data_IF_395420595925
#
_entry.id   IF_395420595925
#
_cell.length_a   1.000
_cell.length_b   1.000
_cell.length_c   1.000
_cell.angle_alpha   90.00
_cell.angle_beta   90.00
_cell.angle_gamma   90.00
#
_symmetry.space_group_name_H-M   'P 1'
#
loop_
_entity.id
_entity.type
_entity.pdbx_description
1 polymer ?
2 non-polymer ?
3 non-polymer ?
4 non-polymer ?
5 water ?
#
# COMPACT_ATOMS: atom_id res chain seq x y z
N UNK A 1 28.38 -6.23 6.95
CA UNK A 1 28.10 -7.43 6.11
C UNK A 1 29.03 -7.39 4.88
N UNK A 2 29.42 -8.58 4.42
CA UNK A 2 30.45 -8.79 3.41
C UNK A 2 29.96 -8.75 1.96
N UNK A 3 28.65 -8.81 1.76
CA UNK A 3 28.05 -8.90 0.42
C UNK A 3 28.14 -7.54 -0.27
N UNK A 4 28.61 -7.54 -1.51
CA UNK A 4 28.77 -6.33 -2.25
C UNK A 4 27.42 -5.72 -2.59
N UNK A 5 27.41 -4.42 -2.79
CA UNK A 5 26.16 -3.79 -3.26
C UNK A 5 25.85 -4.29 -4.67
N UNK A 6 26.87 -4.53 -5.49
CA UNK A 6 26.65 -5.10 -6.82
C UNK A 6 25.85 -6.41 -6.74
N UNK A 7 26.19 -7.28 -5.79
CA UNK A 7 25.50 -8.56 -5.62
C UNK A 7 24.07 -8.38 -5.09
N UNK A 8 23.87 -7.49 -4.13
CA UNK A 8 22.51 -7.19 -3.66
C UNK A 8 21.65 -6.73 -4.81
N UNK A 9 22.16 -5.74 -5.54
CA UNK A 9 21.46 -5.16 -6.70
C UNK A 9 21.11 -6.22 -7.74
N UNK A 10 22.06 -7.09 -8.03
CA UNK A 10 21.82 -8.13 -9.03
C UNK A 10 20.74 -9.10 -8.55
N UNK A 11 20.83 -9.49 -7.29
CA UNK A 11 19.87 -10.41 -6.71
C UNK A 11 18.44 -9.87 -6.77
N UNK A 12 18.24 -8.63 -6.36
CA UNK A 12 16.92 -8.09 -6.28
C UNK A 12 16.39 -7.87 -7.69
N UNK A 13 17.23 -7.36 -8.59
CA UNK A 13 16.84 -7.31 -10.00
C UNK A 13 16.33 -8.67 -10.49
N UNK A 14 17.03 -9.74 -10.14
CA UNK A 14 16.70 -11.07 -10.64
C UNK A 14 15.31 -11.51 -10.14
N UNK A 15 14.87 -11.03 -8.97
CA UNK A 15 13.52 -11.43 -8.46
C UNK A 15 12.43 -10.90 -9.37
N UNK A 16 12.61 -9.67 -9.87
CA UNK A 16 11.69 -9.09 -10.82
C UNK A 16 11.81 -9.71 -12.20
N UNK A 17 13.04 -9.92 -12.65
CA UNK A 17 13.28 -10.59 -13.93
C UNK A 17 12.62 -11.96 -13.94
N UNK A 18 12.74 -12.72 -12.87
CA UNK A 18 12.21 -14.11 -12.84
C UNK A 18 10.69 -14.14 -12.86
N UNK A 19 10.05 -13.10 -12.33
CA UNK A 19 8.60 -12.97 -12.39
C UNK A 19 8.10 -12.48 -13.75
N UNK A 20 9.02 -12.17 -14.65
CA UNK A 20 8.72 -11.72 -16.00
C UNK A 20 7.92 -10.42 -16.00
N UNK A 21 8.30 -9.53 -15.09
CA UNK A 21 7.72 -8.20 -15.06
C UNK A 21 8.80 -7.14 -14.90
N UNK A 22 8.35 -5.91 -14.76
CA UNK A 22 9.20 -4.78 -14.59
C UNK A 22 8.78 -4.11 -13.28
N UNK A 23 9.74 -3.81 -12.44
CA UNK A 23 9.37 -3.17 -11.19
C UNK A 23 10.53 -2.64 -10.40
N UNK A 24 10.19 -2.01 -9.28
CA UNK A 24 11.17 -1.38 -8.40
C UNK A 24 10.71 -1.57 -6.96
N UNK A 25 11.66 -1.74 -6.04
CA UNK A 25 11.37 -1.72 -4.61
C UNK A 25 12.27 -0.64 -4.03
N UNK A 26 11.64 0.30 -3.36
CA UNK A 26 12.34 1.39 -2.68
C UNK A 26 12.35 1.11 -1.19
N UNK A 27 13.52 1.22 -0.59
CA UNK A 27 13.69 0.96 0.83
C UNK A 27 14.23 2.22 1.45
N UNK A 28 13.67 2.64 2.58
CA UNK A 28 14.16 3.83 3.26
C UNK A 28 14.76 3.44 4.61
N UNK A 29 16.01 3.83 4.85
CA UNK A 29 16.70 3.55 6.12
C UNK A 29 17.09 4.90 6.64
N UNK A 30 16.43 5.30 7.72
CA UNK A 30 16.47 6.67 8.19
C UNK A 30 15.94 7.64 7.13
N UNK A 31 16.81 8.55 6.70
CA UNK A 31 16.47 9.50 5.65
C UNK A 31 16.87 9.00 4.25
N UNK A 32 17.61 7.90 4.14
CA UNK A 32 18.21 7.53 2.87
C UNK A 32 17.32 6.56 2.11
N UNK A 33 16.95 6.92 0.89
CA UNK A 33 16.15 6.09 -0.01
C UNK A 33 17.06 5.32 -0.92
N UNK A 34 16.82 4.01 -1.02
CA UNK A 34 17.55 3.16 -1.94
C UNK A 34 16.58 2.50 -2.89
N UNK A 35 16.89 2.52 -4.18
CA UNK A 35 16.00 2.00 -5.20
C UNK A 35 16.63 0.73 -5.79
N UNK A 36 15.89 -0.37 -5.81
CA UNK A 36 16.36 -1.64 -6.33
C UNK A 36 15.35 -2.18 -7.31
N UNK A 37 15.75 -3.19 -8.07
CA UNK A 37 14.79 -3.89 -8.96
C UNK A 37 15.32 -3.87 -10.38
N UNK A 38 14.43 -4.13 -11.33
CA UNK A 38 14.82 -4.23 -12.74
C UNK A 38 14.31 -3.10 -13.61
N UNK A 39 13.69 -2.07 -13.02
CA UNK A 39 13.21 -0.95 -13.81
C UNK A 39 13.24 0.29 -12.97
N UNK A 40 14.44 0.78 -12.69
CA UNK A 40 14.62 1.78 -11.65
C UNK A 40 13.93 3.10 -11.95
N UNK A 41 13.75 3.42 -13.25
CA UNK A 41 13.07 4.63 -13.66
C UNK A 41 11.60 4.71 -13.23
N UNK A 42 11.01 3.61 -12.82
CA UNK A 42 9.65 3.65 -12.27
C UNK A 42 9.56 4.43 -10.96
N UNK A 43 10.69 4.68 -10.30
CA UNK A 43 10.69 5.29 -8.95
C UNK A 43 10.02 6.65 -8.84
N UNK A 44 10.14 7.52 -9.86
CA UNK A 44 9.46 8.82 -9.82
C UNK A 44 8.36 8.96 -10.86
N UNK A 45 7.83 7.85 -11.37
CA UNK A 45 6.63 7.84 -12.19
C UNK A 45 5.35 7.68 -11.37
N UNK A 46 4.28 8.28 -11.86
CA UNK A 46 2.99 8.29 -11.20
C UNK A 46 2.14 7.13 -11.65
N UNK A 47 1.54 6.42 -10.70
CA UNK A 47 0.61 5.33 -10.98
C UNK A 47 -0.60 5.55 -10.07
N UNK A 48 -1.73 4.93 -10.38
CA UNK A 48 -2.85 4.98 -9.44
C UNK A 48 -2.43 4.24 -8.17
N UNK A 49 -2.91 4.72 -7.00
CA UNK A 49 -2.53 4.02 -5.78
C UNK A 49 -3.26 2.69 -5.65
N UNK A 50 -4.38 2.53 -6.37
CA UNK A 50 -5.24 1.35 -6.24
C UNK A 50 -5.52 1.13 -4.74
N UNK A 51 -5.55 -0.12 -4.29
CA UNK A 51 -5.97 -0.42 -2.92
C UNK A 51 -4.97 0.00 -1.83
N UNK A 52 -3.79 0.49 -2.20
CA UNK A 52 -2.93 1.10 -1.18
C UNK A 52 -3.62 2.34 -0.57
N UNK A 53 -4.50 2.97 -1.32
CA UNK A 53 -5.28 4.10 -0.80
C UNK A 53 -6.14 3.72 0.43
N UNK A 54 -6.44 2.43 0.62
CA UNK A 54 -7.24 2.04 1.81
C UNK A 54 -6.61 2.52 3.11
N UNK A 55 -5.29 2.57 3.17
CA UNK A 55 -4.61 3.09 4.37
C UNK A 55 -5.08 4.50 4.69
N UNK A 56 -5.04 5.38 3.70
CA UNK A 56 -5.47 6.75 3.89
C UNK A 56 -7.00 6.92 4.01
N UNK A 57 -7.78 6.14 3.24
CA UNK A 57 -9.21 6.13 3.36
C UNK A 57 -9.58 5.79 4.84
N UNK A 58 -8.93 4.77 5.42
CA UNK A 58 -9.20 4.40 6.83
C UNK A 58 -8.83 5.51 7.82
N UNK A 59 -7.64 6.10 7.65
CA UNK A 59 -7.26 7.24 8.50
C UNK A 59 -8.28 8.37 8.44
N UNK A 60 -8.71 8.72 7.24
CA UNK A 60 -9.66 9.80 7.06
C UNK A 60 -11.02 9.46 7.73
N UNK A 61 -11.50 8.24 7.51
CA UNK A 61 -12.82 7.82 7.99
C UNK A 61 -12.84 7.76 9.50
N UNK A 62 -11.78 7.22 10.09
CA UNK A 62 -11.70 7.10 11.53
C UNK A 62 -11.54 8.48 12.17
N UNK A 63 -10.66 9.30 11.63
CA UNK A 63 -10.43 10.64 12.19
C UNK A 63 -11.74 11.47 12.20
N UNK A 64 -12.53 11.33 11.15
CA UNK A 64 -13.73 12.11 10.94
C UNK A 64 -15.03 11.41 11.42
N UNK A 65 -14.88 10.36 12.22
CA UNK A 65 -15.96 9.62 12.85
C UNK A 65 -16.97 9.08 11.87
N UNK A 66 -16.47 8.64 10.72
CA UNK A 66 -17.32 7.98 9.75
C UNK A 66 -17.45 6.51 9.99
N UNK A 67 -16.61 5.99 10.88
CA UNK A 67 -16.62 4.60 11.26
C UNK A 67 -15.84 4.44 12.57
N UNK A 68 -16.02 3.29 13.21
CA UNK A 68 -15.20 2.87 14.34
C UNK A 68 -14.50 1.62 13.93
N UNK A 69 -13.51 1.20 14.74
CA UNK A 69 -12.76 0.01 14.39
C UNK A 69 -13.52 -1.29 14.64
N UNK A 70 -14.58 -1.25 15.44
CA UNK A 70 -15.37 -2.47 15.66
C UNK A 70 -16.63 -2.51 14.82
N UNK A 71 -16.94 -1.43 14.10
CA UNK A 71 -18.17 -1.39 13.32
C UNK A 71 -18.15 -2.46 12.23
N UNK A 72 -19.27 -3.15 12.08
CA UNK A 72 -19.39 -4.21 11.09
C UNK A 72 -20.10 -3.63 9.89
N UNK A 73 -19.38 -3.55 8.77
CA UNK A 73 -19.95 -3.15 7.49
C UNK A 73 -20.64 -4.38 6.89
N UNK A 74 -21.96 -4.32 6.77
CA UNK A 74 -22.75 -5.49 6.36
C UNK A 74 -22.65 -5.68 4.87
N UNK A 75 -22.52 -6.92 4.43
CA UNK A 75 -22.70 -7.23 3.02
C UNK A 75 -24.15 -6.98 2.62
N UNK A 76 -24.33 -6.26 1.50
CA UNK A 76 -25.67 -5.90 1.01
C UNK A 76 -26.41 -7.06 0.35
N UNK A 77 -25.73 -8.18 0.16
CA UNK A 77 -26.33 -9.35 -0.45
C UNK A 77 -26.19 -9.43 -1.95
N UNK A 78 -25.56 -8.43 -2.58
CA UNK A 78 -25.28 -8.45 -4.02
C UNK A 78 -24.00 -9.19 -4.38
N UNK A 79 -23.98 -9.75 -5.60
CA UNK A 79 -22.83 -10.54 -6.06
C UNK A 79 -21.61 -9.62 -6.07
N UNK A 80 -20.47 -10.13 -5.67
CA UNK A 80 -19.24 -9.34 -5.71
C UNK A 80 -18.22 -10.11 -6.49
N UNK A 81 -17.17 -9.39 -6.89
CA UNK A 81 -16.13 -9.93 -7.73
C UNK A 81 -15.53 -11.17 -7.12
N UNK A 82 -15.31 -11.17 -5.80
CA UNK A 82 -14.71 -12.29 -5.08
C UNK A 82 -15.68 -12.76 -4.00
N UNK A 83 -15.85 -14.09 -3.86
CA UNK A 83 -16.72 -14.67 -2.84
C UNK A 83 -16.33 -14.28 -1.44
N UNK A 84 -15.04 -14.13 -1.21
CA UNK A 84 -14.54 -13.69 0.08
C UNK A 84 -15.04 -12.28 0.50
N UNK A 85 -15.53 -11.48 -0.45
CA UNK A 85 -16.08 -10.18 -0.09
C UNK A 85 -17.56 -10.28 0.25
N UNK A 86 -18.18 -11.46 0.07
CA UNK A 86 -19.65 -11.58 0.33
C UNK A 86 -19.91 -11.94 1.79
N UNK A 87 -19.48 -11.02 2.64
CA UNK A 87 -19.59 -11.18 4.06
C UNK A 87 -19.47 -9.84 4.75
N UNK A 88 -19.86 -9.83 6.01
CA UNK A 88 -19.88 -8.65 6.86
C UNK A 88 -18.47 -8.52 7.45
N UNK A 89 -17.95 -7.31 7.48
CA UNK A 89 -16.60 -7.13 7.97
C UNK A 89 -16.34 -5.78 8.57
N UNK A 90 -15.35 -5.75 9.43
CA UNK A 90 -14.82 -4.51 10.00
C UNK A 90 -13.85 -3.87 9.00
N UNK A 91 -13.43 -2.64 9.27
CA UNK A 91 -12.41 -2.01 8.44
C UNK A 91 -11.14 -2.82 8.39
N UNK A 92 -10.71 -3.36 9.53
CA UNK A 92 -9.52 -4.18 9.57
C UNK A 92 -9.56 -5.43 8.76
N UNK A 93 -10.69 -6.12 8.81
CA UNK A 93 -10.89 -7.32 7.99
C UNK A 93 -10.92 -6.94 6.51
N UNK A 94 -11.61 -5.85 6.17
CA UNK A 94 -11.66 -5.35 4.83
C UNK A 94 -10.27 -4.92 4.32
N UNK A 95 -9.41 -4.39 5.19
CA UNK A 95 -8.03 -4.05 4.83
C UNK A 95 -7.29 -5.31 4.39
N UNK A 96 -7.37 -6.35 5.20
CA UNK A 96 -6.67 -7.59 4.94
C UNK A 96 -7.16 -8.29 3.67
N UNK A 97 -8.45 -8.19 3.38
CA UNK A 97 -9.02 -8.81 2.19
C UNK A 97 -9.05 -7.88 0.98
N UNK A 98 -8.60 -6.64 1.18
CA UNK A 98 -8.72 -5.55 0.22
C UNK A 98 -10.13 -5.45 -0.36
N UNK A 99 -11.12 -5.43 0.54
CA UNK A 99 -12.53 -5.43 0.14
C UNK A 99 -12.96 -4.05 -0.27
N UNK A 100 -12.85 -3.81 -1.57
CA UNK A 100 -13.21 -2.56 -2.18
C UNK A 100 -14.60 -2.03 -1.78
N UNK A 101 -15.64 -2.88 -1.78
CA UNK A 101 -16.98 -2.32 -1.44
C UNK A 101 -17.10 -1.71 -0.06
N UNK A 102 -16.34 -2.20 0.90
CA UNK A 102 -16.39 -1.63 2.27
C UNK A 102 -15.76 -0.23 2.25
N UNK A 103 -14.64 -0.12 1.54
CA UNK A 103 -13.93 1.14 1.45
C UNK A 103 -14.63 2.14 0.52
N UNK A 104 -15.40 1.65 -0.44
CA UNK A 104 -16.30 2.54 -1.18
C UNK A 104 -17.42 3.09 -0.32
N UNK A 105 -17.98 2.27 0.57
CA UNK A 105 -18.96 2.76 1.54
C UNK A 105 -18.33 3.83 2.44
N UNK A 106 -17.14 3.54 2.96
CA UNK A 106 -16.47 4.52 3.80
C UNK A 106 -16.25 5.84 3.07
N UNK A 107 -15.77 5.75 1.82
CA UNK A 107 -15.57 6.97 1.01
C UNK A 107 -16.87 7.76 0.81
N UNK A 108 -17.96 7.06 0.53
CA UNK A 108 -19.28 7.73 0.40
C UNK A 108 -19.73 8.40 1.71
N UNK A 109 -19.40 7.82 2.86
CA UNK A 109 -19.77 8.45 4.12
C UNK A 109 -18.96 9.71 4.31
N UNK A 110 -17.68 9.64 3.99
CA UNK A 110 -16.81 10.82 4.07
C UNK A 110 -17.31 11.92 3.14
N UNK A 111 -17.60 11.54 1.90
CA UNK A 111 -18.14 12.44 0.89
C UNK A 111 -17.05 13.20 0.15
N UNK A 112 -17.40 13.67 -1.04
CA UNK A 112 -16.39 14.26 -1.96
C UNK A 112 -15.71 15.46 -1.36
N UNK A 113 -16.49 16.39 -0.81
CA UNK A 113 -15.91 17.63 -0.30
C UNK A 113 -14.87 17.39 0.79
N UNK A 114 -15.24 16.60 1.81
CA UNK A 114 -14.32 16.29 2.88
C UNK A 114 -13.14 15.46 2.40
N UNK A 115 -13.39 14.51 1.49
CA UNK A 115 -12.32 13.63 1.01
C UNK A 115 -11.23 14.46 0.28
N UNK A 116 -11.66 15.38 -0.59
CA UNK A 116 -10.72 16.24 -1.31
C UNK A 116 -9.97 17.12 -0.34
N UNK A 117 -10.63 17.66 0.69
CA UNK A 117 -9.92 18.46 1.69
C UNK A 117 -8.87 17.66 2.42
N UNK A 118 -9.20 16.42 2.77
CA UNK A 118 -8.31 15.62 3.58
C UNK A 118 -7.14 15.11 2.74
N UNK A 119 -7.40 14.74 1.51
CA UNK A 119 -6.34 14.27 0.61
C UNK A 119 -5.36 15.43 0.34
N UNK A 120 -5.90 16.64 0.17
CA UNK A 120 -5.03 17.88 0.07
C UNK A 120 -4.26 18.16 1.34
N UNK A 121 -4.91 18.03 2.50
CA UNK A 121 -4.24 18.29 3.77
C UNK A 121 -3.08 17.35 4.07
N UNK A 122 -3.23 16.09 3.68
CA UNK A 122 -2.18 15.08 3.81
C UNK A 122 -1.13 15.18 2.69
N UNK A 123 -1.43 15.84 1.59
CA UNK A 123 -0.48 15.95 0.49
C UNK A 123 -0.14 14.56 0.00
N UNK A 124 -1.17 13.80 -0.38
CA UNK A 124 -0.96 12.45 -0.87
C UNK A 124 -0.91 12.46 -2.41
N UNK A 125 0.21 12.01 -2.95
CA UNK A 125 0.37 11.92 -4.41
C UNK A 125 0.21 13.26 -5.10
N UNK A 126 -0.49 13.23 -6.22
CA UNK A 126 -0.86 14.43 -6.95
C UNK A 126 -2.04 15.17 -6.33
N UNK A 127 -2.61 14.63 -5.27
CA UNK A 127 -3.66 15.23 -4.46
C UNK A 127 -5.02 15.49 -5.17
N UNK A 128 -5.23 15.01 -6.40
CA UNK A 128 -6.47 15.29 -7.13
C UNK A 128 -7.36 14.07 -7.08
N UNK A 129 -8.57 14.25 -6.56
CA UNK A 129 -9.56 13.16 -6.53
C UNK A 129 -10.67 13.32 -7.56
N UNK A 130 -10.72 14.46 -8.24
CA UNK A 130 -11.72 14.67 -9.28
C UNK A 130 -13.13 14.72 -8.68
N UNK A 131 -14.12 14.19 -9.39
CA UNK A 131 -15.52 14.36 -9.03
C UNK A 131 -16.25 13.11 -8.55
N UNK A 132 -15.60 11.93 -8.60
CA UNK A 132 -16.21 10.65 -8.26
C UNK A 132 -15.61 10.10 -6.96
N UNK A 133 -16.35 10.25 -5.87
CA UNK A 133 -15.81 9.91 -4.55
C UNK A 133 -15.52 8.41 -4.35
N UNK A 134 -16.10 7.53 -5.17
CA UNK A 134 -16.05 6.09 -4.91
C UNK A 134 -15.08 5.30 -5.78
N UNK A 135 -14.36 5.96 -6.68
CA UNK A 135 -13.38 5.24 -7.48
C UNK A 135 -12.11 6.02 -7.87
N UNK A 136 -11.89 7.18 -7.26
CA UNK A 136 -10.80 8.09 -7.64
C UNK A 136 -9.41 7.50 -7.44
N UNK A 137 -9.29 6.53 -6.53
CA UNK A 137 -8.03 5.83 -6.24
C UNK A 137 -7.80 4.61 -7.12
N UNK A 138 -8.80 4.24 -7.94
CA UNK A 138 -8.78 3.04 -8.76
C UNK A 138 -8.56 3.32 -10.22
N UNK A 139 -9.16 4.38 -10.74
CA UNK A 139 -9.09 4.67 -12.18
C UNK A 139 -8.53 6.05 -12.50
N UNK A 140 -7.92 6.71 -11.54
CA UNK A 140 -7.57 8.12 -11.68
C UNK A 140 -8.74 8.96 -11.18
N UNK A 141 -8.53 10.26 -10.97
CA UNK A 141 -7.32 10.97 -11.37
C UNK A 141 -6.19 10.94 -10.35
N UNK A 142 -6.39 10.32 -9.18
CA UNK A 142 -5.37 10.32 -8.14
C UNK A 142 -4.23 9.40 -8.55
N UNK A 143 -3.01 9.91 -8.43
CA UNK A 143 -1.79 9.18 -8.77
C UNK A 143 -0.71 9.51 -7.77
N UNK A 144 0.26 8.60 -7.67
CA UNK A 144 1.33 8.72 -6.70
C UNK A 144 2.54 7.97 -7.21
N UNK A 145 3.74 8.42 -6.84
CA UNK A 145 4.97 7.74 -7.22
C UNK A 145 5.40 6.75 -6.16
N UNK A 146 6.23 5.76 -6.53
CA UNK A 146 6.79 4.88 -5.52
C UNK A 146 7.58 5.61 -4.44
N UNK A 147 8.29 6.69 -4.80
CA UNK A 147 8.98 7.50 -3.78
C UNK A 147 7.98 8.13 -2.81
N UNK A 148 6.89 8.66 -3.35
CA UNK A 148 5.83 9.22 -2.50
C UNK A 148 5.18 8.14 -1.61
N UNK A 149 4.99 6.93 -2.13
CA UNK A 149 4.41 5.84 -1.33
C UNK A 149 5.32 5.41 -0.20
N UNK A 150 6.61 5.28 -0.45
CA UNK A 150 7.51 4.91 0.63
C UNK A 150 7.59 6.02 1.69
N UNK A 151 7.52 7.28 1.27
CA UNK A 151 7.53 8.39 2.22
C UNK A 151 6.23 8.48 3.02
N UNK A 152 5.12 8.10 2.41
CA UNK A 152 3.85 7.98 3.14
C UNK A 152 3.97 6.89 4.21
N UNK A 153 4.53 5.75 3.85
CA UNK A 153 4.70 4.63 4.77
C UNK A 153 5.61 5.04 5.91
N UNK A 154 6.65 5.80 5.59
CA UNK A 154 7.60 6.29 6.60
C UNK A 154 6.86 7.18 7.58
N UNK A 155 6.04 8.09 7.06
CA UNK A 155 5.21 8.98 7.89
C UNK A 155 4.29 8.19 8.80
N UNK A 156 3.55 7.23 8.25
CA UNK A 156 2.61 6.45 9.08
C UNK A 156 3.35 5.60 10.11
N UNK A 157 4.44 4.95 9.72
CA UNK A 157 5.20 4.13 10.66
C UNK A 157 5.68 4.93 11.88
N UNK A 158 6.01 6.20 11.67
CA UNK A 158 6.54 7.06 12.74
C UNK A 158 5.48 8.01 13.29
N UNK A 159 4.22 7.80 12.94
CA UNK A 159 3.11 8.62 13.43
C UNK A 159 3.21 10.07 13.10
N UNK A 160 3.79 10.38 11.93
CA UNK A 160 3.99 11.74 11.51
C UNK A 160 2.91 12.33 10.64
N UNK A 161 1.92 11.54 10.20
CA UNK A 161 0.83 12.08 9.41
C UNK A 161 -0.02 12.99 10.30
N UNK A 162 -0.75 13.94 9.71
CA UNK A 162 -1.54 14.91 10.47
C UNK A 162 -2.92 14.35 10.86
N UNK A 163 -2.85 13.30 11.68
CA UNK A 163 -3.99 12.66 12.26
C UNK A 163 -3.64 12.45 13.71
N UNK A 164 -4.65 12.26 14.53
CA UNK A 164 -4.41 11.87 15.90
C UNK A 164 -3.55 10.65 15.97
N UNK A 165 -2.72 10.59 17.00
CA UNK A 165 -1.90 9.41 17.26
C UNK A 165 -2.76 8.12 17.33
N UNK A 166 -3.92 8.20 18.00
CA UNK A 166 -4.80 7.04 18.15
C UNK A 166 -5.35 6.56 16.80
N UNK A 167 -5.70 7.49 15.92
CA UNK A 167 -6.14 7.15 14.56
C UNK A 167 -5.04 6.39 13.80
N UNK A 168 -3.83 6.90 13.87
CA UNK A 168 -2.70 6.25 13.21
C UNK A 168 -2.40 4.89 13.82
N UNK A 169 -2.48 4.77 15.13
CA UNK A 169 -2.27 3.47 15.75
C UNK A 169 -3.36 2.43 15.36
N UNK A 170 -4.59 2.89 15.26
CA UNK A 170 -5.72 2.03 14.86
C UNK A 170 -5.52 1.45 13.46
N UNK A 171 -5.08 2.28 12.53
CA UNK A 171 -4.84 1.83 11.15
C UNK A 171 -3.62 0.93 11.06
N UNK A 172 -2.53 1.28 11.75
CA UNK A 172 -1.36 0.41 11.80
C UNK A 172 -1.68 -1.01 12.28
N UNK A 173 -2.56 -1.13 13.27
CA UNK A 173 -3.02 -2.42 13.75
C UNK A 173 -3.71 -3.26 12.63
N UNK A 174 -4.29 -2.60 11.63
CA UNK A 174 -4.97 -3.29 10.53
C UNK A 174 -4.00 -3.85 9.48
N UNK A 175 -2.73 -3.45 9.54
CA UNK A 175 -1.78 -3.67 8.45
C UNK A 175 -0.75 -4.76 8.68
N UNK A 176 -0.86 -5.50 9.79
CA UNK A 176 0.10 -6.56 10.07
C UNK A 176 -0.14 -7.74 9.13
N UNK A 177 0.81 -8.02 8.25
CA UNK A 177 0.64 -9.10 7.26
C UNK A 177 1.59 -10.28 7.43
N UNK A 178 2.70 -10.10 8.16
CA UNK A 178 3.64 -11.18 8.37
C UNK A 178 4.52 -10.96 9.58
N UNK A 179 4.89 -12.07 10.22
CA UNK A 179 5.91 -12.07 11.26
C UNK A 179 6.99 -13.04 10.86
N UNK A 180 8.23 -12.58 10.84
CA UNK A 180 9.37 -13.37 10.36
C UNK A 180 10.42 -13.25 11.45
N UNK A 181 10.66 -14.35 12.17
CA UNK A 181 11.47 -14.36 13.41
C UNK A 181 10.93 -13.35 14.44
N UNK A 182 11.69 -12.31 14.80
CA UNK A 182 11.15 -11.22 15.65
C UNK A 182 10.74 -9.96 14.88
N UNK A 183 10.76 -10.01 13.54
CA UNK A 183 10.36 -8.88 12.70
C UNK A 183 8.88 -8.96 12.36
N UNK A 184 8.26 -7.79 12.28
CA UNK A 184 6.88 -7.69 11.84
C UNK A 184 6.81 -6.86 10.57
N UNK A 185 6.05 -7.32 9.59
CA UNK A 185 5.83 -6.56 8.37
C UNK A 185 4.41 -6.02 8.36
N UNK A 186 4.32 -4.70 8.31
CA UNK A 186 3.08 -4.00 8.16
C UNK A 186 3.02 -3.47 6.73
N UNK A 187 1.96 -3.77 5.99
CA UNK A 187 1.88 -3.33 4.60
C UNK A 187 0.49 -3.48 4.04
N UNK A 188 0.25 -2.75 2.96
CA UNK A 188 -0.95 -2.86 2.20
C UNK A 188 -0.61 -3.08 0.75
N UNK A 189 -1.24 -4.10 0.16
CA UNK A 189 -1.13 -4.35 -1.27
C UNK A 189 -2.02 -3.44 -2.10
N UNK A 190 -1.64 -3.30 -3.37
CA UNK A 190 -2.44 -2.60 -4.37
C UNK A 190 -2.38 -3.32 -5.68
N UNK A 191 -3.50 -3.35 -6.40
CA UNK A 191 -3.55 -3.88 -7.74
C UNK A 191 -4.50 -3.01 -8.54
N UNK A 192 -3.99 -2.27 -9.52
CA UNK A 192 -4.80 -1.45 -10.38
C UNK A 192 -5.42 -2.31 -11.46
N UNK A 193 -6.58 -2.86 -11.17
CA UNK A 193 -7.35 -3.67 -12.09
C UNK A 193 -7.93 -2.84 -13.24
N UNK A 194 -8.23 -1.56 -12.97
CA UNK A 194 -8.95 -0.69 -13.92
C UNK A 194 -8.11 0.26 -14.74
N UNK A 195 -6.79 0.02 -14.79
CA UNK A 195 -5.88 0.79 -15.65
C UNK A 195 -5.10 -0.18 -16.53
N UNK A 196 -4.55 0.31 -17.64
CA UNK A 196 -3.66 -0.51 -18.49
C UNK A 196 -2.38 0.29 -18.76
N UNK A 197 -1.21 -0.32 -18.59
CA UNK A 197 -1.00 -1.60 -17.89
C UNK A 197 -1.42 -1.52 -16.41
N UNK A 198 -1.61 -2.69 -15.80
CA UNK A 198 -2.07 -2.79 -14.42
C UNK A 198 -0.88 -2.66 -13.50
N UNK A 199 -1.03 -1.85 -12.46
CA UNK A 199 0.04 -1.61 -11.50
C UNK A 199 -0.17 -2.53 -10.29
N UNK A 200 0.92 -3.03 -9.74
CA UNK A 200 0.92 -3.77 -8.48
C UNK A 200 1.79 -3.04 -7.47
N UNK A 201 1.34 -3.00 -6.21
CA UNK A 201 2.01 -2.30 -5.12
C UNK A 201 2.09 -3.20 -3.90
N UNK A 202 3.12 -3.03 -3.12
CA UNK A 202 3.09 -3.48 -1.72
C UNK A 202 3.87 -2.43 -0.94
N UNK A 203 3.16 -1.71 -0.08
CA UNK A 203 3.77 -0.55 0.56
C UNK A 203 3.59 -0.69 2.06
N UNK A 204 4.68 -0.54 2.80
CA UNK A 204 4.60 -0.62 4.23
C UNK A 204 5.94 -0.43 4.93
N UNK A 205 6.13 -1.14 6.02
CA UNK A 205 7.39 -1.10 6.72
C UNK A 205 7.65 -2.37 7.49
N UNK A 206 8.92 -2.61 7.77
CA UNK A 206 9.34 -3.69 8.64
C UNK A 206 9.57 -3.08 10.01
N UNK A 207 9.03 -3.71 11.05
CA UNK A 207 9.36 -3.31 12.41
C UNK A 207 10.27 -4.38 12.96
N UNK A 208 11.52 -4.02 13.18
CA UNK A 208 12.52 -5.01 13.62
C UNK A 208 12.40 -5.20 15.12
N UNK A 209 12.94 -6.32 15.60
CA UNK A 209 12.94 -6.70 17.05
C UNK A 209 13.29 -5.52 17.95
N UNK A 210 14.39 -4.86 17.62
CA UNK A 210 14.88 -3.65 18.32
C UNK A 210 14.03 -2.37 18.22
N UNK A 211 12.90 -2.39 17.48
CA UNK A 211 12.07 -1.21 17.32
C UNK A 211 12.37 -0.32 16.11
N UNK A 212 13.46 -0.56 15.38
CA UNK A 212 13.74 0.21 14.14
C UNK A 212 12.67 -0.11 13.10
N UNK A 213 12.20 0.92 12.39
CA UNK A 213 11.20 0.77 11.34
C UNK A 213 11.82 1.09 9.99
N UNK A 214 11.68 0.17 9.03
CA UNK A 214 12.31 0.29 7.73
C UNK A 214 11.17 0.28 6.68
N UNK A 215 10.77 1.47 6.23
CA UNK A 215 9.72 1.55 5.20
C UNK A 215 10.18 1.07 3.82
N UNK A 216 9.22 0.57 3.06
CA UNK A 216 9.46 0.12 1.69
C UNK A 216 8.22 0.32 0.81
N UNK A 217 8.46 0.38 -0.49
CA UNK A 217 7.36 0.35 -1.46
C UNK A 217 7.84 -0.42 -2.68
N UNK A 218 7.14 -1.51 -2.98
CA UNK A 218 7.32 -2.26 -4.18
C UNK A 218 6.26 -1.80 -5.19
N UNK A 219 6.69 -1.62 -6.43
CA UNK A 219 5.84 -1.20 -7.52
C UNK A 219 6.21 -1.98 -8.74
N UNK A 220 5.25 -2.64 -9.36
CA UNK A 220 5.57 -3.42 -10.57
C UNK A 220 4.37 -3.46 -11.52
N UNK A 221 4.57 -4.03 -12.69
CA UNK A 221 3.48 -4.25 -13.62
C UNK A 221 2.88 -5.65 -13.39
N UNK A 222 1.57 -5.70 -13.13
CA UNK A 222 0.86 -6.96 -12.99
C UNK A 222 0.47 -7.43 -14.40
N UNK A 223 0.98 -8.57 -14.79
CA UNK A 223 0.77 -9.14 -16.13
C UNK A 223 -0.38 -10.14 -16.11
N UNK A 224 -0.98 -10.37 -17.27
CA UNK A 224 -2.05 -11.39 -17.45
C UNK A 224 -1.71 -12.72 -16.75
N UNK A 225 -2.63 -13.17 -15.90
CA UNK A 225 -2.47 -14.42 -15.17
C UNK A 225 -1.47 -14.46 -14.03
N UNK A 226 -0.90 -13.31 -13.66
CA UNK A 226 0.04 -13.21 -12.55
C UNK A 226 -0.77 -13.31 -11.26
N UNK A 227 -0.23 -14.00 -10.27
CA UNK A 227 -0.89 -14.12 -8.96
C UNK A 227 -0.53 -12.92 -8.07
N UNK A 228 -1.50 -12.42 -7.30
CA UNK A 228 -1.27 -11.31 -6.36
C UNK A 228 -0.11 -11.53 -5.39
N UNK A 229 0.12 -12.79 -4.99
CA UNK A 229 1.17 -13.12 -4.04
C UNK A 229 2.61 -12.85 -4.56
N UNK A 230 2.77 -12.64 -5.86
CA UNK A 230 4.08 -12.26 -6.40
C UNK A 230 4.61 -10.94 -5.77
N UNK A 231 3.70 -10.04 -5.41
CA UNK A 231 4.08 -8.78 -4.79
C UNK A 231 4.74 -9.06 -3.44
N UNK A 232 4.10 -9.95 -2.70
CA UNK A 232 4.59 -10.34 -1.41
C UNK A 232 5.90 -11.11 -1.51
N UNK A 233 5.94 -12.07 -2.44
CA UNK A 233 7.10 -12.92 -2.60
C UNK A 233 8.35 -12.13 -2.97
N UNK A 234 8.23 -11.21 -3.93
CA UNK A 234 9.39 -10.40 -4.32
C UNK A 234 9.81 -9.49 -3.14
N UNK A 235 8.82 -8.93 -2.43
CA UNK A 235 9.12 -8.05 -1.33
C UNK A 235 9.87 -8.80 -0.24
N UNK A 236 9.37 -9.97 0.16
CA UNK A 236 10.04 -10.72 1.24
C UNK A 236 11.45 -11.19 0.83
N UNK A 237 11.61 -11.65 -0.40
CA UNK A 237 12.93 -12.05 -0.88
C UNK A 237 13.91 -10.89 -0.89
N UNK A 238 13.42 -9.70 -1.22
CA UNK A 238 14.27 -8.50 -1.31
C UNK A 238 14.69 -8.06 0.07
N UNK A 239 13.72 -8.00 0.97
CA UNK A 239 14.01 -7.61 2.35
C UNK A 239 14.96 -8.59 3.03
N UNK A 240 14.78 -9.88 2.76
CA UNK A 240 15.65 -10.93 3.32
C UNK A 240 17.05 -10.80 2.72
N UNK A 241 17.15 -10.56 1.41
CA UNK A 241 18.47 -10.42 0.76
C UNK A 241 19.26 -9.27 1.38
N UNK A 242 18.58 -8.19 1.74
CA UNK A 242 19.25 -7.04 2.35
C UNK A 242 19.51 -7.20 3.85
N UNK A 243 19.05 -8.29 4.44
CA UNK A 243 19.17 -8.51 5.87
C UNK A 243 18.20 -7.71 6.72
N UNK A 244 17.17 -7.13 6.13
CA UNK A 244 16.22 -6.30 6.87
C UNK A 244 15.25 -7.19 7.67
N UNK A 245 14.94 -8.32 7.08
CA UNK A 245 14.38 -9.46 7.79
C UNK A 245 15.30 -10.66 7.56
X LIG B 1 -9.96 -1.71 -9.28
X LIG B 1 -11.04 -2.19 -8.90
X LIG B 1 -12.29 -1.92 -9.60
X LIG B 1 -12.38 -1.43 -10.96
X LIG B 1 -13.88 -1.42 -11.32
X LIG B 1 -11.84 -0.01 -11.05
X LIG B 1 -11.62 -2.35 -11.93
X LIG B 1 -11.17 -3.09 -7.93
X LIG B 1 -10.13 -3.69 -7.17
X LIG B 1 -10.22 -5.06 -7.09
X LIG B 1 -9.38 -5.75 -6.25
X LIG B 1 -8.41 -5.04 -5.54
X LIG B 1 -9.16 -2.95 -6.42
X LIG B 1 -8.36 -3.67 -5.51
X LIG B 1 -7.12 -3.22 -4.66
X LIG B 1 -5.99 -2.71 -5.57
X LIG B 1 -6.68 -4.49 -4.09
X LIG B 1 -7.36 -5.65 -4.67
X LIG C 1 -20.46 16.16 -0.27
X LIG C 1 -21.26 17.37 0.04
X LIG C 1 -19.29 16.54 -1.07
X LIG C 1 -20.02 15.56 1.00
X LIG C 1 -21.28 15.17 -1.02
X LIG D 1 -2.84 13.40 19.22
X LIG D 1 -3.48 14.64 18.73
X LIG D 1 -2.03 12.81 18.14
X LIG D 1 -1.93 13.69 20.35
X LIG D 1 -3.87 12.45 19.68
X LIG E 1 9.03 6.50 16.10
X LIG E 1 7.87 6.08 16.02
X LIG E 1 9.98 5.71 16.36
X LIG E 1 9.29 7.79 15.89
#
# INVERSE_FOLDING_TARGET
>A
MHISSQQHEKAIKSYFDXAQTQGVIIIKEGKNLSTYGNALARANKEYVPASTFKMLNALIGLENHKATTNEIFKWDGKKRTYPMWEKDMTLGEAMALSAVPVYQELARRTGLELMQKEVKRVNFGNTNIGTQVDNFWLVGPLKITPVQEVNFADDLAHNRLPFKLETQEEVKKMLLIKEVNGSKIYAKSGWGMGVTPQVGWLTGWVEQANGKKIPFSLNLEMKEGMSGSIRNEITYKSLENLGII
>B hetero
1 J4W O9 C8 O11 C12 C15 C14 C13 N1 C5 C6 C7 C2 C4 C3 B9 O10 O8 C1
>C hetero
1 SO4 S O1 O2 O3 O4
>D hetero
1 SO4 S O1 O2 O3 O4
>E hetero
1 BCT C O1 O2 O3
#
